data_IF_097170205161
#
_entry.id   IF_097170205161
#
_cell.length_a   1.000
_cell.length_b   1.000
_cell.length_c   1.000
_cell.angle_alpha   90.00
_cell.angle_beta   90.00
_cell.angle_gamma   90.00
#
_symmetry.space_group_name_H-M   'P 1'
#
loop_
_entity.id
_entity.type
_entity.pdbx_description
1 polymer ?
#
# COMPACT_ATOMS: atom_id res chain seq x y z
N UNK A 1 15.45 40.30 -8.75
CA UNK A 1 14.78 40.50 -10.06
C UNK A 1 15.51 41.24 -11.21
N UNK A 2 15.15 42.51 -11.30
CA UNK A 2 15.08 43.74 -11.49
C UNK A 2 16.47 43.86 -11.69
N UNK A 3 17.86 43.46 -10.89
CA UNK A 3 18.85 43.95 -11.17
C UNK A 3 19.88 43.01 -12.32
N UNK A 4 19.05 41.72 -12.52
CA UNK A 4 19.47 40.47 -12.54
C UNK A 4 19.40 40.83 -14.44
N UNK A 5 18.11 41.59 -14.77
CA UNK A 5 17.86 41.80 -16.53
C UNK A 5 18.43 42.77 -17.11
N UNK A 6 19.09 43.50 -16.08
CA UNK A 6 19.80 45.19 -16.55
C UNK A 6 20.92 44.00 -16.89
N UNK A 7 21.38 44.76 -18.05
CA UNK A 7 22.54 43.76 -19.44
C UNK A 7 22.76 42.27 -18.94
N UNK A 8 21.63 41.58 -18.97
CA UNK A 8 21.53 40.05 -18.74
C UNK A 8 22.46 39.96 -17.90
N UNK A 9 22.47 40.59 -16.80
CA UNK A 9 23.71 40.20 -15.49
C UNK A 9 23.01 38.79 -14.88
N UNK A 10 22.28 38.35 -14.95
CA UNK A 10 21.24 36.82 -14.73
C UNK A 10 22.49 35.94 -15.20
N UNK A 11 22.52 35.79 -16.75
CA UNK A 11 23.82 34.97 -17.35
C UNK A 11 25.34 34.77 -16.61
N UNK A 12 25.61 35.91 -16.15
CA UNK A 12 26.88 36.07 -15.65
C UNK A 12 27.59 35.09 -14.58
N UNK A 13 26.57 34.27 -13.61
CA UNK A 13 26.72 33.32 -12.98
C UNK A 13 26.75 32.25 -13.72
N UNK A 14 26.53 31.85 -14.77
CA UNK A 14 26.74 30.81 -15.50
C UNK A 14 28.29 30.33 -16.12
N UNK A 15 28.68 29.88 -14.96
CA UNK A 15 30.33 28.61 -15.24
C UNK A 15 30.40 27.49 -15.43
N UNK A 16 31.82 27.09 -16.47
CA UNK A 16 32.06 26.32 -16.53
C UNK A 16 31.72 25.94 -17.64
N UNK A 17 32.18 24.09 -18.38
CA UNK A 17 31.88 24.11 -19.74
C UNK A 17 30.34 23.20 -19.48
N UNK A 18 29.38 24.00 -20.80
CA UNK A 18 28.35 24.09 -20.76
C UNK A 18 27.88 22.58 -21.97
N UNK A 19 27.42 21.21 -21.19
CA UNK A 19 27.04 20.20 -22.03
C UNK A 19 25.91 20.82 -22.93
N UNK A 20 25.37 19.65 -23.98
CA UNK A 20 24.26 19.97 -24.63
C UNK A 20 23.01 20.19 -24.23
N UNK A 21 23.01 19.65 -23.16
CA UNK A 21 21.84 19.75 -22.59
C UNK A 21 21.24 21.09 -21.70
N UNK A 22 22.67 21.70 -21.15
CA UNK A 22 22.66 22.92 -20.48
C UNK A 22 22.20 23.73 -21.11
N UNK A 23 22.82 24.26 -22.52
CA UNK A 23 22.65 25.49 -23.68
C UNK A 23 21.51 24.97 -23.70
N UNK A 24 20.84 23.44 -24.10
CA UNK A 24 18.93 23.92 -24.03
C UNK A 24 18.34 24.97 -23.23
N UNK A 25 18.72 24.31 -21.70
CA UNK A 25 17.89 24.99 -20.51
C UNK A 25 18.50 26.50 -20.68
N UNK A 26 19.49 26.79 -20.92
CA UNK A 26 20.28 28.39 -20.79
C UNK A 26 19.09 28.62 -22.19
N UNK A 27 18.90 28.22 -23.49
CA UNK A 27 18.06 29.24 -24.13
C UNK A 27 16.62 29.43 -23.70
N UNK A 28 16.27 28.05 -22.92
CA UNK A 28 14.90 28.49 -22.73
C UNK A 28 14.66 29.08 -21.64
N UNK A 29 15.35 29.68 -20.73
CA UNK A 29 15.56 30.89 -19.96
C UNK A 29 15.97 31.86 -20.53
N UNK A 30 16.46 32.01 -21.24
CA UNK A 30 16.55 33.46 -21.97
C UNK A 30 15.85 33.48 -22.83
N UNK A 31 14.78 32.78 -23.72
CA UNK A 31 13.41 33.23 -24.28
C UNK A 31 12.44 33.36 -22.77
N UNK A 32 12.55 33.02 -22.07
CA UNK A 32 11.23 33.67 -21.38
C UNK A 32 11.73 34.51 -20.34
N UNK A 33 12.85 35.13 -20.23
CA UNK A 33 13.64 36.18 -19.71
C UNK A 33 13.31 37.66 -20.74
N UNK A 34 13.35 37.21 -21.86
CA UNK A 34 13.63 38.33 -23.00
C UNK A 34 12.26 38.47 -23.15
N UNK A 35 11.06 37.94 -22.96
CA UNK A 35 9.77 38.36 -22.90
C UNK A 35 9.14 38.76 -22.32
N UNK A 36 9.57 38.78 -20.67
CA UNK A 36 9.41 39.36 -19.40
C UNK A 36 9.56 40.82 -19.51
N UNK A 37 8.28 41.60 -18.74
CA UNK A 37 8.65 42.82 -18.83
C UNK A 37 8.10 43.19 -17.39
N UNK A 38 9.40 43.77 -17.00
CA UNK A 38 9.02 44.10 -15.24
C UNK A 38 8.25 45.36 -15.38
N UNK A 39 7.32 45.40 -14.62
CA UNK A 39 6.53 46.83 -13.61
C UNK A 39 7.52 47.09 -12.39
N UNK A 40 7.14 48.21 -12.00
CA UNK A 40 7.70 48.81 -11.18
C UNK A 40 6.59 48.68 -9.68
N UNK A 41 5.44 47.86 -10.16
CA UNK A 41 4.55 47.81 -8.96
C UNK A 41 5.27 46.74 -7.79
N UNK A 42 4.95 46.68 -6.81
CA UNK A 42 5.74 45.66 -5.27
C UNK A 42 4.52 44.54 -6.24
N UNK A 43 5.82 43.32 -6.01
CA UNK A 43 5.23 41.96 -6.08
C UNK A 43 4.32 41.43 -5.01
N UNK A 44 3.40 40.95 -5.59
CA UNK A 44 2.33 40.07 -4.78
C UNK A 44 2.17 38.90 -4.91
N UNK A 45 2.34 38.31 -3.19
CA UNK A 45 2.06 36.87 -3.25
C UNK A 45 0.55 36.26 -3.41
N UNK A 46 0.72 35.57 -5.00
CA UNK A 46 -0.69 34.98 -5.19
C UNK A 46 -0.54 33.17 -5.11
N UNK A 47 -1.60 32.97 -4.25
CA UNK A 47 -1.81 31.48 -3.85
C UNK A 47 -2.50 30.89 -5.23
N UNK A 48 -1.17 30.35 -6.08
CA UNK A 48 -1.62 29.68 -7.56
C UNK A 48 -2.88 28.62 -7.16
N UNK A 49 -3.50 27.92 -5.81
CA UNK A 49 -4.51 26.44 -5.89
C UNK A 49 -5.66 27.45 -5.64
N UNK A 50 -5.53 28.80 -5.71
CA UNK A 50 -7.08 29.88 -5.69
C UNK A 50 -7.30 30.39 -7.08
N UNK A 51 -8.63 30.54 -8.15
CA UNK A 51 -8.84 31.32 -8.90
C UNK A 51 -8.22 32.80 -8.48
N UNK A 52 -9.11 33.16 -6.93
CA UNK A 52 -8.72 34.67 -6.64
C UNK A 52 -7.50 35.14 -6.34
N UNK A 53 -6.18 33.97 -5.80
CA UNK A 53 -5.20 33.68 -5.58
C UNK A 53 -4.94 34.32 -4.02
N UNK A 54 -6.02 34.14 -3.50
CA UNK A 54 -6.10 34.10 -1.85
C UNK A 54 -5.58 32.98 -1.26
N UNK A 55 -4.79 32.96 -0.08
CA UNK A 55 -4.22 32.02 0.30
C UNK A 55 -5.40 31.29 1.66
N UNK A 56 -5.28 30.53 1.59
CA UNK A 56 -6.23 30.11 3.23
C UNK A 56 -5.88 28.65 3.78
N UNK A 57 -5.94 28.44 5.01
CA UNK A 57 -5.15 27.42 5.28
C UNK A 57 -6.12 25.66 4.82
N UNK A 58 -6.94 26.05 4.31
CA UNK A 58 -7.98 24.96 3.71
C UNK A 58 -7.04 24.68 2.11
N UNK A 59 -6.80 25.87 1.57
CA UNK A 59 -6.99 25.87 0.44
C UNK A 59 -4.83 25.34 0.53
N UNK A 60 -4.24 25.44 1.09
CA UNK A 60 -2.93 24.82 1.29
C UNK A 60 -3.38 23.10 1.85
N UNK A 61 -3.94 23.03 2.65
CA UNK A 61 -4.39 21.77 2.96
C UNK A 61 -4.64 20.87 1.57
N UNK A 62 -5.51 21.47 0.65
CA UNK A 62 -6.08 20.63 -0.52
C UNK A 62 -4.88 20.78 -1.59
N UNK A 63 -3.98 21.82 -1.03
CA UNK A 63 -3.11 21.75 -2.05
C UNK A 63 -1.95 20.42 -1.99
N UNK A 64 -1.57 19.82 -1.23
CA UNK A 64 -1.12 18.99 0.01
C UNK A 64 -1.58 17.68 -1.05
N UNK A 65 -3.14 17.40 -1.20
CA UNK A 65 -3.24 16.21 -2.07
C UNK A 65 -3.31 16.21 -3.72
N UNK A 66 -2.86 17.43 -4.35
CA UNK A 66 -2.64 17.78 -5.81
C UNK A 66 -1.84 16.57 -6.20
N UNK A 67 -2.35 16.02 -7.47
CA UNK A 67 -1.31 15.03 -7.64
C UNK A 67 -1.39 13.37 -6.52
N UNK A 68 -2.57 13.70 -5.58
CA UNK A 68 -2.81 12.10 -4.73
C UNK A 68 -3.46 11.34 -5.47
N UNK A 69 -3.20 9.41 -5.99
CA UNK A 69 -3.74 8.85 -6.20
C UNK A 69 -4.50 8.44 -5.12
N UNK A 70 -5.86 8.40 -5.65
CA UNK A 70 -7.14 7.20 -4.70
C UNK A 70 -6.60 6.24 -5.16
N UNK A 71 -6.11 5.56 -3.68
CA UNK A 71 -6.52 4.38 -3.51
C UNK A 71 -8.02 3.69 -3.51
N UNK A 72 -8.15 2.96 -4.65
CA UNK A 72 -9.64 2.05 -4.59
C UNK A 72 -9.93 1.05 -3.73
N UNK A 73 -9.22 0.68 -3.07
CA UNK A 73 -8.74 -0.50 -1.90
C UNK A 73 -9.66 0.10 -0.26
N UNK A 74 -8.99 1.55 -0.51
CA UNK A 74 -9.06 1.86 1.17
C UNK A 74 -10.27 1.99 2.26
N UNK A 75 -11.47 1.91 1.00
CA UNK A 75 -12.32 1.28 1.56
C UNK A 75 -12.65 0.00 2.22
N UNK A 76 -12.19 -1.03 1.43
CA UNK A 76 -11.91 -2.23 1.61
C UNK A 76 -11.33 -2.26 3.01
N UNK A 77 -10.65 -1.71 3.52
CA UNK A 77 -9.61 -1.67 3.91
C UNK A 77 -10.39 -1.08 5.25
N UNK A 78 -10.76 -0.03 5.72
CA UNK A 78 -10.86 0.70 6.58
C UNK A 78 -12.29 0.72 6.96
N UNK A 79 -13.43 0.16 6.35
CA UNK A 79 -14.47 -0.09 6.24
C UNK A 79 -15.12 -1.50 7.31
N UNK A 80 -14.10 -2.59 6.80
CA UNK A 80 -14.21 -3.59 6.86
C UNK A 80 -13.85 -3.89 8.69
N UNK A 81 -14.56 -5.02 9.60
CA UNK A 81 -13.78 -4.89 10.36
C UNK A 81 -12.83 -5.94 10.84
N UNK A 82 -11.98 -5.11 11.54
CA UNK A 82 -10.11 -5.82 11.90
C UNK A 82 -10.08 -4.93 12.92
N UNK A 83 -9.26 -5.02 13.74
CA UNK A 83 -8.38 -4.84 14.67
C UNK A 83 -7.72 -3.79 13.81
N UNK A 84 -7.14 -2.74 14.37
CA UNK A 84 -6.48 -1.41 13.94
C UNK A 84 -4.85 -1.46 13.47
N UNK A 85 -4.30 -2.59 14.13
CA UNK A 85 -3.17 -3.18 13.78
C UNK A 85 -3.20 -3.86 12.50
N UNK A 86 -3.82 -4.71 12.04
CA UNK A 86 -4.58 -5.34 10.65
C UNK A 86 -4.51 -4.74 9.92
N UNK A 87 -5.58 -3.62 10.05
CA UNK A 87 -5.89 -2.49 8.94
C UNK A 87 -4.84 -1.29 8.50
N UNK A 88 -3.86 -1.39 9.69
CA UNK A 88 -2.40 -0.59 9.28
C UNK A 88 -1.51 -1.28 8.56
N UNK A 89 -1.40 -2.56 9.24
CA UNK A 89 -0.35 -3.87 7.80
C UNK A 89 -1.22 -3.52 6.81
N UNK A 90 -2.48 -3.82 5.98
CA UNK A 90 -2.52 -3.67 4.83
C UNK A 90 -2.80 -2.59 4.07
N UNK A 91 -3.18 -1.14 5.20
CA UNK A 91 -2.34 0.12 4.13
C UNK A 91 -1.30 0.26 3.69
N UNK A 92 -0.45 -0.11 4.89
CA UNK A 92 1.18 -0.51 4.33
C UNK A 92 1.84 -1.31 3.31
N UNK A 93 0.97 -2.47 3.48
CA UNK A 93 1.44 -3.65 2.30
C UNK A 93 0.73 -3.53 1.01
N UNK A 94 -0.55 -2.51 1.06
CA UNK A 94 -0.80 -1.86 -0.12
C UNK A 94 0.11 -0.60 -1.16
N UNK A 95 0.80 0.09 0.17
CA UNK A 95 1.81 0.73 -0.47
C UNK A 95 3.43 -0.13 -0.86
N UNK A 96 3.96 -0.98 -0.58
CA UNK A 96 4.90 -1.85 -0.76
C UNK A 96 5.44 -1.19 0.22
N UNK A 97 4.76 -0.69 1.26
CA UNK A 97 5.82 -0.15 2.09
C UNK A 97 6.11 -1.44 3.83
N UNK A 98 6.03 -2.71 3.57
CA UNK A 98 5.37 -3.46 4.61
C UNK A 98 6.81 -3.83 4.45
N UNK A 99 7.91 -4.08 5.54
CA UNK A 99 9.07 -4.48 5.73
C UNK A 99 9.47 -5.72 5.86
N UNK A 100 9.68 -6.27 4.65
CA UNK A 100 9.70 -7.59 3.90
C UNK A 100 11.61 -7.80 3.52
N UNK A 101 11.61 -9.22 3.27
CA UNK A 101 13.06 -9.42 2.67
C UNK A 101 13.59 -8.77 1.04
N UNK A 102 12.68 -8.00 0.66
CA UNK A 102 12.72 -7.10 -0.65
C UNK A 102 13.09 -6.13 -0.26
N UNK A 103 12.60 -5.37 1.01
CA UNK A 103 12.55 -4.05 1.23
C UNK A 103 13.69 -3.96 1.61
N UNK A 104 14.69 -5.23 2.38
CA UNK A 104 15.90 -5.51 3.31
C UNK A 104 16.88 -5.26 2.36
N UNK A 105 16.50 -5.93 1.39
CA UNK A 105 17.46 -6.14 -0.08
C UNK A 105 17.55 -4.70 -0.56
N UNK A 106 16.89 -4.01 -1.01
CA UNK A 106 17.10 -3.15 -1.76
C UNK A 106 17.24 -1.82 -0.54
N UNK A 107 17.22 -2.46 0.36
CA UNK A 107 18.01 -1.48 1.87
C UNK A 107 19.74 -1.84 2.20
N UNK A 108 20.11 -3.07 1.20
CA UNK A 108 21.66 -3.67 1.75
C UNK A 108 21.58 -4.35 2.78
N UNK A 109 20.51 -4.74 3.65
CA UNK A 109 20.61 -5.22 4.53
C UNK A 109 20.34 -6.73 4.53
N UNK A 110 20.66 -7.64 5.42
CA UNK A 110 20.75 -9.32 5.42
C UNK A 110 19.39 -9.59 5.44
N UNK A 111 19.04 -10.68 4.14
CA UNK A 111 18.03 -11.37 4.10
C UNK A 111 18.05 -13.01 3.70
N UNK A 112 16.88 -13.27 3.52
CA UNK A 112 17.00 -14.95 3.52
C UNK A 112 16.66 -14.78 1.87
N UNK A 113 17.50 -15.78 1.00
CA UNK A 113 17.68 -15.35 -0.29
C UNK A 113 16.30 -15.98 -1.31
N UNK A 114 15.44 -16.44 -0.47
CA UNK A 114 14.20 -17.34 -0.65
C UNK A 114 13.02 -17.14 0.82
N UNK A 115 11.62 -17.23 -0.28
CA UNK A 115 10.72 -17.51 1.16
C UNK A 115 10.87 -18.53 2.42
N UNK A 116 11.12 -18.23 3.54
CA UNK A 116 11.09 -19.12 4.47
C UNK A 116 9.70 -19.84 5.03
N UNK A 117 8.52 -19.41 4.44
CA UNK A 117 7.05 -20.46 3.88
C UNK A 117 7.30 -21.92 3.17
N UNK A 118 8.34 -21.84 2.06
CA UNK A 118 7.97 -22.34 1.10
C UNK A 118 9.63 -22.85 0.59
N UNK A 119 9.93 -22.30 0.47
CA UNK A 119 11.46 -22.30 0.55
C UNK A 119 11.59 -22.59 -1.45
N UNK A 120 10.75 -21.96 -1.98
CA UNK A 120 10.42 -21.77 -3.82
C UNK A 120 10.69 -20.45 -4.47
N UNK A 121 10.78 -19.55 -4.08
CA UNK A 121 11.22 -18.36 -4.56
C UNK A 121 11.87 -17.28 -3.73
N UNK A 122 12.22 -16.33 -4.24
CA UNK A 122 12.89 -15.05 -3.73
C UNK A 122 10.80 -14.10 -2.93
N UNK A 123 11.37 -13.74 -1.39
CA UNK A 123 9.95 -13.26 -0.70
C UNK A 123 9.67 -12.21 -1.41
N UNK A 124 8.70 -12.02 -2.06
CA UNK A 124 7.80 -10.52 -2.26
C UNK A 124 6.77 -10.70 -1.39
N UNK A 125 6.09 -9.37 -1.15
CA UNK A 125 4.51 -8.93 -0.47
C UNK A 125 3.55 -9.98 -1.57
N UNK A 126 3.60 -10.07 -2.98
CA UNK A 126 3.04 -10.97 -3.86
C UNK A 126 3.36 -12.10 -3.38
N UNK A 127 4.52 -12.69 -3.82
CA UNK A 127 4.45 -13.99 -3.24
C UNK A 127 4.20 -14.33 -1.89
N UNK A 128 4.53 -13.92 -0.70
CA UNK A 128 3.99 -13.90 0.27
C UNK A 128 2.65 -14.56 0.33
N UNK A 129 2.03 -13.11 -0.09
CA UNK A 129 0.47 -13.36 0.15
C UNK A 129 -0.43 -13.98 -0.81
N UNK A 130 -0.16 -13.87 -2.19
CA UNK A 130 -1.08 -14.36 -3.11
C UNK A 130 -0.23 -16.06 -3.41
N UNK A 131 0.94 -15.91 -4.20
CA UNK A 131 1.46 -16.99 -5.12
C UNK A 131 2.13 -18.26 -4.26
N UNK A 132 2.68 -17.90 -2.84
CA UNK A 132 3.66 -18.69 -1.99
C UNK A 132 2.68 -20.22 -2.16
N UNK A 133 3.02 -21.32 -2.32
CA UNK A 133 2.22 -22.65 -2.09
C UNK A 133 1.82 -22.64 -0.46
N UNK A 134 2.33 -22.68 0.51
CA UNK A 134 2.28 -22.19 1.86
C UNK A 134 1.13 -21.57 2.26
N UNK A 135 1.07 -20.18 1.61
CA UNK A 135 -0.20 -19.30 1.86
C UNK A 135 -1.48 -19.77 1.11
N UNK A 136 -1.39 -20.09 -0.20
CA UNK A 136 -2.52 -20.83 -0.96
C UNK A 136 -3.19 -21.33 0.10
N UNK A 137 -2.30 -22.88 0.58
CA UNK A 137 -2.90 -24.08 1.11
C UNK A 137 -3.34 -23.66 2.63
N UNK A 138 -2.89 -22.34 2.99
CA UNK A 138 -3.46 -21.55 4.51
C UNK A 138 -4.91 -21.34 3.78
N UNK A 139 -4.93 -20.40 2.85
CA UNK A 139 -6.49 -20.11 2.40
C UNK A 139 -7.28 -20.89 1.61
N UNK A 140 -6.86 -22.23 1.34
CA UNK A 140 -8.22 -23.19 0.68
C UNK A 140 -8.71 -23.66 2.38
N UNK A 141 -7.67 -24.16 3.39
CA UNK A 141 -8.24 -24.76 4.38
C UNK A 141 -8.82 -23.98 4.96
N UNK A 142 -8.84 -22.33 5.23
CA UNK A 142 -9.49 -21.44 6.00
C UNK A 142 -11.45 -21.30 5.08
N UNK A 143 -10.72 -21.06 3.69
CA UNK A 143 -11.74 -21.13 2.48
C UNK A 143 -13.33 -22.18 2.55
N UNK A 144 -12.59 -23.15 2.99
CA UNK A 144 -13.14 -24.36 3.19
C UNK A 144 -13.83 -24.83 4.91
N UNK A 145 -13.13 -24.68 5.43
CA UNK A 145 -13.31 -24.52 6.70
C UNK A 145 -14.78 -23.54 6.95
N UNK A 146 -14.59 -21.80 6.63
CA UNK A 146 -15.95 -21.54 6.53
C UNK A 146 -17.18 -21.67 5.88
N UNK A 147 -16.65 -22.66 5.09
CA UNK A 147 -17.39 -22.75 3.37
C UNK A 147 -17.94 -22.31 2.51
N UNK A 148 -16.85 -20.55 2.26
CA UNK A 148 -16.62 -19.98 1.16
C UNK A 148 -16.85 -20.02 0.11
N UNK A 149 -17.82 -19.26 -0.49
CA UNK A 149 -17.91 -19.85 -2.35
C UNK A 149 -16.87 -19.22 -3.38
N UNK A 150 -15.29 -18.75 -2.48
CA UNK A 150 -14.68 -18.31 -3.07
C UNK A 150 -13.23 -19.35 -3.60
N UNK A 151 -12.50 -18.96 -4.49
CA UNK A 151 -11.13 -19.80 -4.54
C UNK A 151 -10.80 -18.70 -3.68
N UNK A 152 -9.16 -19.47 -3.01
CA UNK A 152 -7.99 -19.30 -2.74
C UNK A 152 -7.24 -18.10 -3.77
N UNK A 153 -6.29 -17.50 -3.57
CA UNK A 153 -5.51 -16.43 -4.26
C UNK A 153 -5.10 -17.02 -5.67
N UNK A 154 -5.18 -16.72 -6.68
CA UNK A 154 -3.93 -17.39 -7.79
C UNK A 154 -3.33 -15.99 -8.07
N UNK A 155 -3.14 -15.61 -9.43
CA UNK A 155 -2.27 -15.03 -10.72
C UNK A 155 -2.68 -13.39 -10.69
N UNK A 156 -3.19 -13.13 -9.42
CA UNK A 156 -4.14 -12.01 -9.45
C UNK A 156 -2.59 -11.05 -9.32
N UNK A 157 -3.00 -9.54 -9.77
CA UNK A 157 -2.21 -8.20 -9.63
C UNK A 157 -1.87 -7.95 -8.65
N UNK A 158 -2.47 -7.85 -7.89
CA UNK A 158 -2.53 -7.30 -6.38
C UNK A 158 -3.70 -8.32 -5.52
N UNK A 159 -2.90 -8.00 -4.26
CA UNK A 159 -3.56 -8.53 -3.09
C UNK A 159 -5.52 -7.98 -2.87
N UNK A 160 -5.36 -6.48 -3.13
CA UNK A 160 -6.56 -5.85 -2.93
C UNK A 160 -7.47 -6.08 -4.63
N UNK A 161 -7.40 -6.33 -5.62
CA UNK A 161 -7.39 -6.72 -6.46
C UNK A 161 -8.36 -7.93 -6.70
N UNK A 162 -7.72 -9.09 -6.42
CA UNK A 162 -8.42 -10.64 -5.78
C UNK A 162 -9.61 -9.86 -4.58
N UNK A 163 -9.09 -9.28 -3.50
CA UNK A 163 -10.37 -9.49 -2.53
C UNK A 163 -11.47 -8.34 -3.09
N UNK A 164 -11.38 -7.41 -4.25
CA UNK A 164 -12.26 -6.56 -5.05
C UNK A 164 -13.41 -7.58 -5.54
N UNK A 165 -12.53 -8.32 -6.39
CA UNK A 165 -13.66 -9.27 -7.27
C UNK A 165 -14.34 -10.65 -6.40
N UNK A 166 -13.31 -11.32 -5.21
CA UNK A 166 -13.75 -12.26 -4.54
C UNK A 166 -15.50 -11.47 -3.71
N UNK A 167 -15.11 -10.50 -3.28
CA UNK A 167 -16.64 -9.40 -2.49
C UNK A 167 -17.34 -9.40 -3.66
N UNK A 168 -17.05 -9.13 -4.88
CA UNK A 168 -18.25 -9.13 -6.00
C UNK A 168 -19.11 -10.45 -5.94
N UNK A 169 -18.20 -11.52 -5.92
CA UNK A 169 -18.90 -12.80 -6.30
C UNK A 169 -19.20 -13.43 -5.14
N UNK A 170 -19.51 -12.87 -4.13
CA UNK A 170 -20.26 -13.18 -2.71
C UNK A 170 -21.11 -12.78 -2.52
N UNK A 171 -22.28 -13.95 -1.93
CA UNK A 171 -23.48 -13.00 -1.29
C UNK A 171 -23.78 -12.19 -0.44
N UNK A 172 -24.15 -11.52 -0.35
CA UNK A 172 -24.95 -10.33 0.36
C UNK A 172 -24.55 -10.48 2.35
N UNK A 173 -24.77 -11.62 2.73
CA UNK A 173 -24.70 -12.25 3.78
C UNK A 173 -23.58 -12.84 4.08
N UNK A 174 -22.73 -13.01 3.06
CA UNK A 174 -21.27 -13.53 3.27
C UNK A 174 -20.55 -12.05 3.33
N UNK A 175 -20.25 -11.29 2.71
CA UNK A 175 -19.30 -10.33 2.34
C UNK A 175 -19.07 -9.50 3.76
N UNK A 176 -19.60 -9.18 4.82
CA UNK A 176 -18.82 -9.26 5.84
C UNK A 176 -17.88 -9.81 6.32
N UNK A 177 -17.97 -11.49 6.22
CA UNK A 177 -17.77 -12.15 6.98
C UNK A 177 -15.83 -12.40 5.95
N UNK A 178 -16.31 -12.42 4.54
CA UNK A 178 -15.12 -12.29 3.67
C UNK A 178 -14.32 -11.44 4.01
N UNK A 179 -14.76 -9.74 4.08
CA UNK A 179 -13.78 -8.51 3.81
C UNK A 179 -13.26 -9.09 5.38
N UNK A 180 -13.51 -9.70 6.46
CA UNK A 180 -13.01 -9.92 8.04
C UNK A 180 -11.53 -11.02 7.78
N UNK A 181 -11.65 -12.25 7.20
CA UNK A 181 -10.91 -13.40 6.66
C UNK A 181 -10.19 -12.33 5.86
N UNK A 182 -10.61 -11.83 4.98
CA UNK A 182 -9.64 -11.46 3.66
C UNK A 182 -8.66 -10.32 4.43
N UNK A 183 -8.51 -9.49 5.18
CA UNK A 183 -7.97 -9.20 6.48
C UNK A 183 -6.89 -9.91 7.57
N UNK A 184 -7.77 -10.78 8.21
CA UNK A 184 -6.95 -11.85 8.76
C UNK A 184 -5.95 -12.54 8.20
N UNK A 185 -6.36 -12.93 7.34
CA UNK A 185 -5.10 -14.54 7.28
C UNK A 185 -4.09 -13.89 6.20
N UNK A 186 -4.01 -12.76 5.58
CA UNK A 186 -2.60 -12.43 5.34
C UNK A 186 -1.83 -11.72 6.44
N UNK A 187 -2.51 -11.40 7.46
CA UNK A 187 -1.60 -10.72 8.69
C UNK A 187 -1.47 -11.86 9.43
N UNK A 188 -1.75 -13.26 9.64
CA UNK A 188 -1.35 -14.31 10.36
C UNK A 188 -0.06 -14.71 9.33
N UNK A 189 -0.61 -15.18 8.13
CA UNK A 189 0.55 -15.37 7.24
C UNK A 189 1.97 -14.22 7.35
N UNK A 190 1.80 -13.09 7.87
CA UNK A 190 2.71 -12.55 7.61
C UNK A 190 3.54 -12.60 9.01
N UNK A 191 2.67 -12.42 9.99
CA UNK A 191 2.92 -13.40 11.69
C UNK A 191 3.58 -14.31 11.59
N UNK A 192 3.20 -15.12 11.26
CA UNK A 192 3.59 -16.59 10.92
C UNK A 192 5.18 -16.67 10.34
N UNK A 193 5.11 -15.78 9.47
CA UNK A 193 6.87 -15.45 8.74
C UNK A 193 7.71 -14.87 9.46
N UNK A 194 7.47 -13.93 10.33
CA UNK A 194 8.48 -13.32 11.15
C UNK A 194 8.69 -13.97 12.24
N UNK A 195 7.77 -15.21 12.99
CA UNK A 195 7.97 -16.03 14.00
C UNK A 195 9.23 -16.86 13.41
N UNK A 196 8.86 -17.39 11.85
CA UNK A 196 10.08 -17.84 11.38
C UNK A 196 11.48 -17.20 11.29
N UNK A 197 11.53 -16.01 10.68
CA UNK A 197 12.08 -14.83 10.99
C UNK A 197 12.81 -15.02 12.36
N UNK A 198 12.38 -14.27 13.68
CA UNK A 198 13.16 -14.16 14.49
C UNK A 198 13.14 -14.67 15.95
N UNK A 199 12.26 -15.94 15.71
CA UNK A 199 11.85 -16.90 16.77
C UNK A 199 12.77 -18.20 16.20
N UNK A 200 12.86 -18.43 15.28
CA UNK A 200 13.55 -19.77 14.50
C UNK A 200 12.35 -20.89 14.44
N UNK A 201 11.18 -20.75 14.21
CA UNK A 201 9.61 -21.47 14.52
C UNK A 201 10.05 -22.10 13.00
N UNK A 202 9.09 -23.02 12.99
CA UNK A 202 8.94 -23.62 11.50
C UNK A 202 7.87 -23.91 10.88
N UNK A 203 7.85 -23.73 9.56
CA UNK A 203 6.58 -23.16 8.82
C UNK A 203 5.65 -24.47 9.64
N UNK A 204 4.43 -23.82 9.46
CA UNK A 204 3.26 -25.22 9.75
C UNK A 204 1.94 -24.88 9.34
N UNK A 205 1.44 -25.21 8.74
CA UNK A 205 -0.07 -25.17 7.89
C UNK A 205 -0.91 -25.37 9.29
N UNK A 206 -1.00 -26.50 9.46
CA UNK A 206 -2.17 -26.75 10.50
C UNK A 206 -1.77 -26.25 11.91
N UNK A 207 -0.53 -25.45 12.39
CA UNK A 207 -0.54 -24.76 13.92
C UNK A 207 -1.20 -23.19 13.29
N UNK A 208 -0.66 -22.95 11.62
CA UNK A 208 -0.85 -21.19 11.94
C UNK A 208 -2.59 -21.24 11.54
N UNK A 209 -3.22 -22.73 10.75
CA UNK A 209 -4.75 -22.80 10.38
C UNK A 209 -5.24 -22.58 11.71
N UNK A 210 -5.09 -23.26 12.70
CA UNK A 210 -5.68 -23.38 13.96
C UNK A 210 -5.55 -22.43 14.85
N UNK A 211 -4.58 -21.35 14.76
CA UNK A 211 -4.57 -20.08 15.47
C UNK A 211 -5.34 -19.03 14.28
N UNK A 212 -5.21 -19.02 12.97
CA UNK A 212 -6.33 -18.10 12.39
C UNK A 212 -7.67 -18.86 12.91
N UNK A 213 -7.98 -19.93 12.80
CA UNK A 213 -9.93 -19.95 13.74
C UNK A 213 -9.81 -19.44 15.00
N UNK A 214 -8.76 -19.61 15.89
CA UNK A 214 -9.34 -18.66 16.98
C UNK A 214 -9.20 -17.52 16.78
N UNK A 215 -7.83 -16.50 16.54
CA UNK A 215 -8.47 -15.37 16.07
C UNK A 215 -9.47 -15.26 15.48
N UNK A 216 -10.37 -15.47 14.17
CA UNK A 216 -11.50 -15.42 13.88
C UNK A 216 -12.40 -15.27 14.82
N UNK A 217 -12.46 -16.33 15.79
CA UNK A 217 -13.72 -16.54 16.95
C UNK A 217 -13.46 -15.55 17.74
N UNK A 218 -11.73 -15.05 18.41
CA UNK A 218 -11.91 -14.14 18.57
C UNK A 218 -12.68 -12.65 18.29
N UNK A 219 -12.43 -12.74 17.28
CA UNK A 219 -12.79 -11.65 16.58
C UNK A 219 -14.29 -11.63 16.41
N UNK A 220 -15.25 -12.86 16.18
CA UNK A 220 -16.74 -12.78 16.10
C UNK A 220 -16.97 -12.31 17.66
N UNK A 221 -16.65 -12.89 18.63
CA UNK A 221 -16.86 -12.38 20.11
C UNK A 221 -16.65 -10.64 20.42
N UNK A 222 -15.71 -10.54 19.52
CA UNK A 222 -15.03 -8.91 19.80
C UNK A 222 -16.08 -8.02 18.44
N UNK A 223 -17.34 -8.47 18.07
CA UNK A 223 -17.53 -7.57 17.86
C UNK A 223 -17.95 -7.87 15.71
N UNK A 224 -17.13 -8.80 15.10
CA UNK A 224 -16.82 -9.03 13.68
C UNK A 224 -18.19 -9.47 13.46
N UNK A 225 -19.89 -9.31 13.44
CA UNK A 225 -20.95 -10.09 13.33
C UNK A 225 -20.58 -10.60 12.14
N UNK A 226 -20.55 -10.32 10.85
CA UNK A 226 -19.96 -11.14 9.65
C UNK A 226 -19.43 -12.39 9.97
N UNK A 227 -18.51 -12.50 10.80
CA UNK A 227 -17.79 -13.34 11.24
C UNK A 227 -18.70 -14.54 11.71
N UNK A 228 -19.49 -14.27 12.46
CA UNK A 228 -20.42 -14.92 13.52
C UNK A 228 -21.56 -15.70 12.41
N UNK A 229 -21.78 -15.73 11.65
CA UNK A 229 -22.46 -15.64 10.59
C UNK A 229 -22.23 -16.66 10.30
N UNK A 230 -21.04 -17.59 9.98
CA UNK A 230 -20.22 -17.93 8.84
C UNK A 230 -19.28 -19.48 9.49
N UNK A 231 -18.85 -18.93 10.81
CA UNK A 231 -17.99 -19.84 11.64
C UNK A 231 -19.08 -21.13 12.32
N UNK A 232 -18.37 -22.29 12.37
CA UNK A 232 -19.23 -23.24 12.72
C UNK A 232 -19.48 -22.84 13.88
N UNK A 233 -20.41 -23.84 14.46
CA UNK A 233 -20.60 -23.68 15.97
C UNK A 233 -19.86 -24.55 16.81
N UNK A 234 -19.37 -24.24 18.38
CA UNK A 234 -18.35 -25.17 18.67
C UNK A 234 -19.32 -26.26 19.27
N UNK A 235 -19.02 -27.67 18.67
CA UNK A 235 -18.90 -29.19 18.47
C UNK A 235 -19.22 -29.74 17.52
N UNK A 236 -19.09 -29.14 16.00
CA UNK A 236 -19.13 -29.59 14.48
C UNK A 236 -17.96 -29.97 14.46
N UNK A 237 -17.40 -30.92 14.30
CA UNK A 237 -16.09 -31.49 13.77
C UNK A 237 -16.54 -33.22 13.71
#
# INVERSE_FOLDING_TARGET
>A
MAEGLAGNSWAHDIQGVLGLHEIGQYLMIWQTVNRTILSNEPDQLLWRWTANGIYSAQSCYAATFHGSTRCTSWKLIWKSWAPSRVKFFHWLANQDCCWMAERLARCGLQHHPRCLLCDQATETLQHLLLTCPFARQTWYAILAWLRMPTRPPDQEPTVMARWLRANKHTPMTRRKALRSIALLVPWMIWKHKNECVFDNETPSIDLLVDRIKDEARCWANAGAQGLGVVLPLPGMC
#
